data_IF_517275724647
#
_entry.id   IF_517275724647
#
_cell.length_a   1.000
_cell.length_b   1.000
_cell.length_c   1.000
_cell.angle_alpha   90.00
_cell.angle_beta   90.00
_cell.angle_gamma   90.00
#
_symmetry.space_group_name_H-M   'P 1'
#
loop_
_entity.id
_entity.type
_entity.pdbx_description
1 polymer ?
#
# COMPACT_ATOMS: atom_id res chain seq x y z
N UNK A 1 13.13 -19.00 -5.09
CA UNK A 1 13.65 -18.17 -5.89
C UNK A 1 15.55 -17.70 -5.60
N UNK A 2 16.40 -17.96 -6.86
CA UNK A 2 17.85 -17.28 -6.24
C UNK A 2 17.79 -15.87 -5.97
N UNK A 3 18.82 -15.51 -5.61
CA UNK A 3 19.19 -13.89 -5.38
C UNK A 3 18.46 -12.99 -6.47
N UNK A 4 19.21 -12.88 -7.49
CA UNK A 4 18.49 -12.65 -9.02
C UNK A 4 17.33 -12.08 -9.24
N UNK A 5 16.55 -13.41 -9.11
CA UNK A 5 15.21 -13.89 -9.31
C UNK A 5 14.15 -12.65 -8.08
N UNK A 6 14.78 -12.79 -6.37
CA UNK A 6 14.67 -11.80 -5.80
C UNK A 6 14.46 -10.70 -5.70
N UNK A 7 15.74 -10.25 -6.41
CA UNK A 7 15.98 -8.51 -6.65
C UNK A 7 15.26 -7.91 -7.55
N UNK A 8 15.03 -8.67 -9.09
CA UNK A 8 13.81 -8.46 -9.92
C UNK A 8 12.41 -8.29 -9.72
N UNK A 9 12.02 -9.20 -8.75
CA UNK A 9 10.91 -9.78 -8.04
C UNK A 9 10.77 -7.87 -7.31
N UNK A 10 11.47 -7.85 -6.13
CA UNK A 10 10.86 -6.40 -5.48
C UNK A 10 11.43 -5.18 -6.50
N UNK A 11 12.01 -5.15 -7.37
CA UNK A 11 12.30 -3.88 -8.30
C UNK A 11 10.71 -3.65 -9.07
N UNK A 12 9.86 -5.12 -9.84
CA UNK A 12 8.99 -5.17 -10.16
C UNK A 12 7.78 -5.09 -9.28
N UNK A 13 7.41 -5.07 -8.15
CA UNK A 13 6.75 -5.00 -7.28
C UNK A 13 6.63 -3.54 -6.37
N UNK A 14 8.05 -2.99 -6.38
CA UNK A 14 8.17 -1.81 -6.28
C UNK A 14 7.59 -0.71 -7.19
N UNK A 15 8.01 -1.00 -8.48
CA UNK A 15 7.59 -0.10 -9.43
C UNK A 15 6.18 0.00 -9.73
N UNK A 16 5.05 -1.62 -9.67
CA UNK A 16 4.35 -1.55 -9.96
C UNK A 16 3.06 -0.39 -8.65
N UNK A 17 3.69 -1.09 -7.58
CA UNK A 17 2.87 -0.40 -6.21
C UNK A 17 2.94 1.08 -5.92
N UNK A 18 4.32 1.79 -6.54
CA UNK A 18 4.38 3.26 -6.44
C UNK A 18 3.48 3.74 -7.53
N UNK A 19 3.96 3.08 -8.85
CA UNK A 19 2.93 3.65 -10.07
C UNK A 19 1.45 3.62 -10.01
N UNK A 20 1.50 2.49 -9.54
CA UNK A 20 -0.40 2.42 -9.26
C UNK A 20 -1.11 3.60 -7.72
N UNK A 21 -0.49 3.33 -7.16
CA UNK A 21 -0.92 4.89 -6.01
C UNK A 21 -0.79 6.20 -6.93
N UNK A 22 0.46 6.52 -7.34
CA UNK A 22 0.19 7.58 -7.74
C UNK A 22 -0.81 7.75 -9.37
N UNK A 23 -1.17 6.73 -10.00
CA UNK A 23 -2.23 7.07 -10.77
C UNK A 23 -3.26 7.02 -9.74
N UNK A 24 -3.63 6.01 -9.10
CA UNK A 24 -4.78 6.57 -8.39
C UNK A 24 -5.44 7.64 -8.15
N UNK A 25 -4.29 8.46 -6.74
CA UNK A 25 -4.40 9.50 -6.46
C UNK A 25 -3.92 10.36 -7.44
N UNK A 26 -4.28 10.83 -9.09
CA UNK A 26 -4.03 11.90 -10.02
C UNK A 26 -5.48 11.81 -10.20
N UNK A 27 -6.33 10.38 -10.41
CA UNK A 27 -7.58 10.27 -10.34
C UNK A 27 -8.58 10.78 -9.05
N UNK A 28 -7.67 11.19 -7.93
CA UNK A 28 -8.76 11.76 -6.89
C UNK A 28 -8.79 13.04 -6.53
N UNK A 29 -9.88 13.94 -6.74
CA UNK A 29 -10.00 15.36 -6.01
C UNK A 29 -9.90 16.09 -5.58
N UNK A 30 -9.70 15.43 -4.15
CA UNK A 30 -10.31 15.34 -2.91
C UNK A 30 -9.17 14.89 -1.84
N UNK A 31 -9.48 15.50 -0.59
CA UNK A 31 -8.69 15.16 0.48
C UNK A 31 -8.87 13.71 0.75
N UNK A 32 -7.77 13.26 1.75
CA UNK A 32 -7.94 11.36 1.70
C UNK A 32 -8.16 11.24 3.51
N UNK A 33 -9.09 10.16 3.70
CA UNK A 33 -8.96 10.00 5.34
C UNK A 33 -8.32 8.40 5.22
N UNK A 34 -7.50 7.95 6.41
CA UNK A 34 -6.64 6.32 6.75
C UNK A 34 -7.33 5.26 6.20
N UNK A 35 -8.57 5.47 6.33
CA UNK A 35 -9.55 4.34 5.53
C UNK A 35 -8.69 4.61 3.76
N UNK A 36 -9.47 5.91 3.11
CA UNK A 36 -9.10 5.97 1.34
C UNK A 36 -7.58 5.26 1.40
N UNK A 37 -6.85 5.45 2.34
CA UNK A 37 -5.07 5.55 2.21
C UNK A 37 -5.04 4.03 2.18
N UNK A 38 -5.54 3.17 3.01
CA UNK A 38 -5.86 1.76 3.21
C UNK A 38 -6.11 1.34 1.74
N UNK A 39 -7.28 1.33 1.35
CA UNK A 39 -7.69 1.05 -0.14
C UNK A 39 -7.36 1.63 -1.18
N UNK A 40 -6.43 2.50 -1.30
CA UNK A 40 -5.05 2.34 -2.28
C UNK A 40 -4.20 1.63 -2.45
N UNK A 41 -3.26 1.58 -1.13
CA UNK A 41 -2.45 0.26 -0.43
C UNK A 41 -3.03 -0.33 -1.13
N UNK A 42 -3.65 -1.44 -0.84
CA UNK A 42 -4.34 -2.77 -0.48
C UNK A 42 -4.88 -2.74 -2.00
N UNK A 43 -5.04 -2.07 -2.88
CA UNK A 43 -5.79 -1.78 -4.19
C UNK A 43 -3.70 -2.22 -5.21
N UNK A 44 -3.36 -1.44 -4.68
CA UNK A 44 -1.69 -0.99 -5.37
C UNK A 44 -1.33 -2.55 -5.03
N UNK A 45 -1.54 -3.17 -3.78
CA UNK A 45 -0.54 -4.33 -3.78
C UNK A 45 -1.23 -5.43 -4.38
N UNK A 46 -2.22 -5.49 -4.96
CA UNK A 46 -3.27 -6.78 -5.38
C UNK A 46 -2.62 -6.50 -6.64
N UNK A 47 -2.48 -5.80 -6.99
CA UNK A 47 -2.01 -5.96 -8.53
C UNK A 47 -0.86 -6.72 -9.47
N UNK A 48 0.03 -7.42 -8.35
CA UNK A 48 0.96 -7.79 -7.82
C UNK A 48 0.33 -9.69 -7.89
N UNK A 49 0.01 -10.12 -9.31
CA UNK A 49 -0.71 -11.36 -9.03
C UNK A 49 0.38 -12.82 -8.30
N UNK A 50 1.11 -12.66 -7.71
CA UNK A 50 1.79 -13.13 -6.44
C UNK A 50 1.02 -13.11 -5.36
N UNK A 51 0.83 -11.35 -5.10
CA UNK A 51 0.36 -11.41 -3.77
C UNK A 51 -0.96 -11.52 -3.28
N UNK A 52 -1.07 -12.14 -1.99
CA UNK A 52 -2.46 -12.25 -1.62
C UNK A 52 -2.37 -10.93 -0.16
N UNK A 53 -3.45 -10.33 -0.40
CA UNK A 53 -3.42 -8.65 0.48
C UNK A 53 -4.78 -8.55 1.02
N UNK A 54 -4.33 -8.34 2.81
CA UNK A 54 -5.75 -8.39 3.63
C UNK A 54 -5.42 -7.34 4.32
N UNK A 55 -6.71 -6.64 5.22
CA UNK A 55 -6.01 -5.75 6.65
C UNK A 55 -6.18 -7.05 7.41
N UNK A 56 -5.77 -7.12 8.55
CA UNK A 56 -5.52 -7.59 9.85
C UNK A 56 -6.96 -7.03 10.54
N UNK A 57 -7.64 -8.07 11.43
CA UNK A 57 -9.04 -7.96 12.07
C UNK A 57 -7.88 -6.76 13.46
N UNK A 58 -8.59 -5.84 13.85
CA UNK A 58 -7.77 -4.70 14.97
C UNK A 58 -7.88 -5.54 16.12
N UNK A 59 -8.78 -6.53 16.64
CA UNK A 59 -8.71 -6.94 17.82
C UNK A 59 -7.51 -8.33 17.82
N UNK A 60 -7.06 -8.56 16.96
CA UNK A 60 -6.34 -9.66 16.57
C UNK A 60 -4.30 -9.14 16.40
N UNK A 61 -4.74 -8.00 15.55
CA UNK A 61 -3.11 -7.62 14.94
C UNK A 61 -3.37 -5.96 15.14
N UNK A 62 -3.71 -5.40 15.61
CA UNK A 62 -3.49 -3.73 15.69
C UNK A 62 -4.43 -3.10 14.35
N UNK A 63 -4.49 -1.82 14.95
CA UNK A 63 -5.17 -0.65 13.94
C UNK A 63 -4.91 -0.47 12.62
N UNK A 64 -3.58 -0.95 12.07
CA UNK A 64 -3.18 -1.22 10.55
C UNK A 64 -2.62 -2.41 10.09
N UNK A 65 -2.26 -3.36 10.21
CA UNK A 65 -1.93 -4.24 10.17
C UNK A 65 -2.05 -4.90 8.99
N UNK A 66 -0.67 -4.50 7.59
CA UNK A 66 -1.75 -5.44 6.68
C UNK A 66 -0.99 -6.76 6.35
N UNK A 67 -1.42 -7.96 6.11
CA UNK A 67 -1.24 -9.48 5.78
C UNK A 67 -1.15 -9.43 4.64
N UNK A 68 -0.05 -9.92 4.05
CA UNK A 68 0.69 -10.15 3.05
C UNK A 68 1.04 -11.43 2.73
N UNK A 69 0.46 -12.84 2.12
CA UNK A 69 0.91 -13.36 1.67
C UNK A 69 1.92 -13.56 0.75
N UNK A 70 2.78 -14.22 0.45
CA UNK A 70 3.22 -14.67 -0.81
C UNK A 70 4.17 -16.27 -0.40
N UNK A 71 3.61 -16.91 -1.44
CA UNK A 71 3.67 -18.18 -1.55
C UNK A 71 3.36 -18.99 -0.15
N UNK A 72 4.22 -19.31 0.16
CA UNK A 72 3.78 -20.42 1.87
C UNK A 72 4.00 -19.33 3.40
N UNK A 73 4.41 -18.25 2.71
CA UNK A 73 4.73 -16.94 3.80
C UNK A 73 3.99 -16.05 3.95
N UNK A 74 3.63 -15.22 5.18
CA UNK A 74 2.83 -14.37 5.77
C UNK A 74 3.70 -13.61 6.49
N UNK A 75 3.27 -12.23 5.83
CA UNK A 75 4.33 -11.14 6.42
C UNK A 75 3.21 -10.18 7.05
N UNK A 76 3.50 -10.07 8.31
CA UNK A 76 2.89 -8.95 9.08
C UNK A 76 3.15 -7.77 8.93
N UNK A 77 2.83 -6.59 8.15
CA UNK A 77 3.15 -4.94 7.86
C UNK A 77 2.57 -4.56 8.79
N UNK A 78 3.28 -3.42 9.93
CA UNK A 78 2.80 -2.13 10.51
C UNK A 78 2.60 -0.97 9.74
N UNK A 79 1.34 -1.14 9.11
CA UNK A 79 1.11 0.24 8.11
C UNK A 79 0.82 1.47 8.58
N UNK A 80 0.85 1.70 9.66
CA UNK A 80 0.34 2.89 10.50
C UNK A 80 1.23 4.27 9.84
N UNK A 81 2.58 3.92 9.88
CA UNK A 81 3.64 5.16 9.54
C UNK A 81 3.34 5.86 7.94
N UNK A 82 3.31 4.44 6.81
CA UNK A 82 2.70 4.72 5.28
C UNK A 82 1.75 5.20 5.22
N UNK A 83 0.64 4.76 5.91
CA UNK A 83 -1.30 5.77 5.64
C UNK A 83 -0.79 6.74 5.93
N UNK A 84 -0.28 6.98 7.26
CA UNK A 84 -0.05 8.97 7.50
C UNK A 84 0.71 9.31 6.63
N UNK A 85 1.70 9.25 6.13
CA UNK A 85 2.85 9.86 5.25
C UNK A 85 1.86 9.99 4.15
N UNK A 86 1.08 9.22 3.55
CA UNK A 86 0.30 9.04 2.01
C UNK A 86 -0.58 10.17 2.55
N UNK A 87 -1.30 9.94 3.38
CA UNK A 87 -2.56 11.20 3.87
C UNK A 87 -1.95 12.58 3.76
N UNK A 88 -0.48 13.05 4.87
CA UNK A 88 -0.56 13.96 4.82
C UNK A 88 -0.01 14.61 4.21
N UNK A 89 0.95 13.54 2.95
CA UNK A 89 1.33 14.33 1.96
C UNK A 89 0.39 14.48 1.13
N UNK A 90 -0.88 13.89 0.77
CA UNK A 90 -1.50 14.57 -0.14
C UNK A 90 -2.37 15.61 0.07
N UNK A 91 -3.09 15.25 1.54
CA UNK A 91 -3.75 16.48 2.21
C UNK A 91 -3.92 17.83 1.59
N UNK A 92 -1.73 17.96 2.46
CA UNK A 92 -0.95 19.01 1.67
C UNK A 92 -0.93 19.87 0.73
N UNK A 93 -1.01 18.49 -0.26
CA UNK A 93 -0.80 18.42 -1.57
C UNK A 93 -2.02 19.89 -2.05
N UNK A 94 -3.42 18.94 -1.85
CA UNK A 94 -4.51 19.18 -2.21
C UNK A 94 -4.64 20.69 -1.32
N UNK A 95 -4.67 21.28 -0.42
CA UNK A 95 -5.04 22.06 0.57
C UNK A 95 -4.03 23.80 -0.30
N UNK A 96 -3.01 23.15 -1.06
CA UNK A 96 -2.51 24.30 -2.15
C UNK A 96 -2.83 24.35 -3.26
N UNK A 97 -3.81 23.42 -3.91
CA UNK A 97 -4.07 23.60 -5.08
C UNK A 97 -5.15 24.46 -5.15
N UNK A 98 -6.17 24.64 -3.96
CA UNK A 98 -7.44 25.06 -3.60
C UNK A 98 -7.20 26.80 -3.23
#
# INVERSE_FOLDING_TARGET
MDEEQLEAFKEELTKTFFFSILKDLSEIGETLTDFEVKVLIQKALSHSPDLQVEWGEMDRFGNSTLLVKYESNLLLIEASPLISAIRILWNEYKSKEN
#
